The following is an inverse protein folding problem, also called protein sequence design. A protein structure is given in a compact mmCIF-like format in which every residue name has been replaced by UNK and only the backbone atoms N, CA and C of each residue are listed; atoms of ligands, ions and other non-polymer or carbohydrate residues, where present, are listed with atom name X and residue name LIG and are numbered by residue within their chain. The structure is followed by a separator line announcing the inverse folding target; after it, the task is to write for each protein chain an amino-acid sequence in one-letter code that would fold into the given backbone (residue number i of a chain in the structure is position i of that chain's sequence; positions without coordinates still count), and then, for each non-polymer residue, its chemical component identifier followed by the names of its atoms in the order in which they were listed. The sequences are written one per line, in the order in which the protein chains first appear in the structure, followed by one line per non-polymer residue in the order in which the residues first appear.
data_IF_712327668986
#
_entry.id   IF_712327668986
#
_cell.length_a   1.000
_cell.length_b   1.000
_cell.length_c   1.000
_cell.angle_alpha   90.00
_cell.angle_beta   90.00
_cell.angle_gamma   90.00
#
_symmetry.space_group_name_H-M   'P 1'
#
loop_
_entity.id
_entity.type
_entity.pdbx_description
1 polymer ?
#
# COMPACT_ATOMS: atom_id res chain seq x y z
N UNK A 1 -16.67 -0.30 -30.48
CA UNK A 1 -16.48 -0.55 -30.26
C UNK A 1 -15.91 -0.75 -29.70
N UNK A 2 -16.23 -0.45 -29.01
CA UNK A 2 -15.45 -0.68 -28.61
C UNK A 2 -15.51 -0.38 -28.13
N UNK A 3 -15.05 0.08 -28.11
CA UNK A 3 -14.37 0.12 -27.63
C UNK A 3 -14.09 0.71 -26.80
N UNK A 4 -14.80 0.88 -27.31
CA UNK A 4 -14.01 1.13 -26.50
C UNK A 4 -14.00 1.21 -26.04
N UNK A 5 -14.10 1.01 -25.40
CA UNK A 5 -13.97 1.55 -25.01
C UNK A 5 -13.97 1.00 -24.61
N UNK A 6 -14.04 0.51 -24.34
CA UNK A 6 -13.44 0.42 -23.67
C UNK A 6 -12.27 0.51 -22.97
N UNK A 7 -12.18 0.93 -23.61
CA UNK A 7 -11.06 0.49 -23.33
C UNK A 7 -10.79 1.85 -22.17
N UNK A 8 -11.27 2.43 -21.40
CA UNK A 8 -11.45 3.01 -20.86
C UNK A 8 -11.20 2.24 -19.14
N UNK A 9 -11.99 1.53 -19.53
CA UNK A 9 -11.54 0.63 -18.19
C UNK A 9 -10.34 -0.02 -17.91
N UNK A 10 -9.82 -0.43 -18.99
CA UNK A 10 -8.70 -0.70 -19.28
C UNK A 10 -7.36 0.09 -18.38
N UNK A 11 -7.23 0.80 -17.91
CA UNK A 11 -6.10 1.22 -17.40
C UNK A 11 -6.63 0.81 -16.07
N UNK A 12 -7.58 1.02 -15.36
CA UNK A 12 -7.69 0.74 -13.89
C UNK A 12 -7.51 -0.84 -13.87
N UNK A 13 -8.04 -1.59 -15.11
CA UNK A 13 -7.93 -2.80 -14.54
C UNK A 13 -5.98 -3.48 -14.94
N UNK A 14 -5.83 -2.62 -15.68
CA UNK A 14 -4.12 -3.11 -15.49
C UNK A 14 -3.49 -2.18 -14.32
N UNK A 15 -3.92 -1.99 -13.24
CA UNK A 15 -3.31 -1.09 -12.54
C UNK A 15 -3.52 -2.66 -11.41
N UNK A 16 -2.27 -3.21 -11.22
CA UNK A 16 -2.50 -4.07 -10.22
C UNK A 16 -2.66 -3.42 -8.72
N UNK A 17 -3.53 -5.06 -7.76
CA UNK A 17 -3.87 -3.95 -6.74
C UNK A 17 -2.45 -3.36 -5.30
N UNK A 18 -1.77 -3.53 -5.73
CA UNK A 18 -0.69 -2.94 -4.95
C UNK A 18 -0.75 -1.17 -5.62
N UNK A 19 -0.60 -0.97 -7.07
CA UNK A 19 -0.93 0.16 -7.04
C UNK A 19 -1.94 0.81 -6.64
N UNK A 20 -3.22 0.18 -6.52
CA UNK A 20 -4.77 1.06 -5.91
C UNK A 20 -4.22 0.69 -4.59
N UNK A 21 -3.58 0.00 -4.43
CA UNK A 21 -3.60 0.20 -2.05
C UNK A 21 -2.68 1.63 -2.43
N UNK A 22 -1.47 1.37 -2.77
CA UNK A 22 -1.03 2.82 -2.74
C UNK A 22 -1.30 4.27 -3.25
N UNK A 23 -2.52 3.92 -4.09
CA UNK A 23 -2.44 5.53 -4.50
C UNK A 23 -4.15 6.02 -3.25
N UNK A 24 -4.29 4.91 -3.20
CA UNK A 24 -5.33 5.08 -1.42
C UNK A 24 -4.58 5.39 -0.37
N UNK A 25 -3.46 4.86 0.29
CA UNK A 25 -2.26 5.54 1.10
C UNK A 25 -2.46 7.37 0.92
N UNK A 26 -1.78 7.35 0.01
CA UNK A 26 -1.50 8.77 -0.62
C UNK A 26 -2.72 9.75 -0.58
N UNK A 27 -3.99 8.87 -0.78
CA UNK A 27 -5.05 10.11 -0.58
C UNK A 27 -5.53 10.48 0.50
N UNK A 28 -5.54 8.77 1.30
CA UNK A 28 -6.08 8.77 2.85
C UNK A 28 -5.12 9.57 3.85
N UNK A 29 -3.73 9.30 3.76
CA UNK A 29 -2.84 9.44 4.36
C UNK A 29 -2.67 8.89 6.01
N UNK A 30 -4.16 8.83 6.47
CA UNK A 30 -4.04 8.06 7.47
C UNK A 30 -4.88 7.10 6.96
N UNK A 31 -4.82 5.62 7.82
CA UNK A 31 -5.58 4.43 6.80
C UNK A 31 -5.35 3.36 7.73
N UNK A 32 -6.05 2.10 7.88
CA UNK A 32 -6.33 1.35 8.36
C UNK A 32 -6.70 0.09 7.16
N UNK A 33 -6.18 -1.03 8.20
CA UNK A 33 -6.42 -2.51 7.07
C UNK A 33 -8.06 -2.40 6.10
N UNK A 34 -8.89 -2.19 6.73
CA UNK A 34 -10.26 -2.56 6.05
C UNK A 34 -10.43 -0.96 5.08
N UNK A 35 -10.18 -0.07 5.86
CA UNK A 35 -10.03 0.94 4.41
C UNK A 35 -9.30 0.64 3.43
N UNK A 36 -7.96 0.27 3.26
CA UNK A 36 -7.45 0.34 2.26
C UNK A 36 -8.01 -0.92 1.15
N UNK A 37 -8.60 -2.25 2.03
CA UNK A 37 -9.37 -3.00 1.23
C UNK A 37 -10.61 -3.21 0.73
N UNK A 38 -11.33 -1.95 1.04
CA UNK A 38 -12.17 -1.40 0.43
C UNK A 38 -12.28 -0.29 -0.38
N UNK A 39 -11.14 0.31 -0.35
CA UNK A 39 -10.69 1.64 -1.33
C UNK A 39 -10.27 1.29 -2.27
N UNK A 40 -9.21 0.07 -2.11
CA UNK A 40 -8.45 -1.10 -3.77
C UNK A 40 -8.73 -1.97 -4.14
N UNK A 41 -10.10 -2.03 -3.07
CA UNK A 41 -10.70 -3.61 -3.61
C UNK A 41 -9.88 -5.06 -3.45
N UNK A 42 -9.10 -5.14 -2.78
CA UNK A 42 -7.97 -5.92 -2.58
C UNK A 42 -8.33 -6.72 -1.01
N UNK A 43 -7.73 -7.92 -1.68
CA UNK A 43 -7.41 -8.69 -0.52
C UNK A 43 -6.86 -7.97 1.10
N UNK A 44 -7.70 -8.58 2.25
CA UNK A 44 -7.08 -8.38 3.10
C UNK A 44 -5.34 -9.05 3.16
N UNK A 45 -5.18 -10.15 2.72
CA UNK A 45 -4.02 -10.93 2.73
C UNK A 45 -3.10 -9.88 1.78
N UNK A 46 -3.64 -9.30 1.02
CA UNK A 46 -2.43 -8.29 0.20
C UNK A 46 -2.21 -7.15 0.79
N UNK A 47 -3.40 -6.54 1.37
CA UNK A 47 -3.46 -5.51 1.53
C UNK A 47 -2.10 -5.22 2.84
N UNK A 48 -2.17 -6.56 3.97
CA UNK A 48 -1.70 -7.11 5.12
C UNK A 48 -0.40 -6.94 4.72
N UNK A 49 0.20 -7.80 3.59
CA UNK A 49 1.13 -7.93 3.26
C UNK A 49 2.32 -6.43 2.59
N UNK A 50 1.44 -6.26 2.31
CA UNK A 50 1.87 -4.73 1.62
C UNK A 50 2.46 -3.57 2.84
N UNK A 51 1.35 -3.74 3.70
CA UNK A 51 1.67 -2.70 5.31
C UNK A 51 2.37 -2.75 6.11
N UNK A 52 2.91 -4.70 5.81
CA UNK A 52 4.25 -4.79 6.71
C UNK A 52 4.96 -4.46 5.90
N UNK A 53 5.28 -5.02 4.49
CA UNK A 53 6.47 -4.58 4.27
C UNK A 53 6.72 -2.87 4.27
N UNK A 54 5.39 -2.02 3.65
CA UNK A 54 5.91 -0.71 3.75
C UNK A 54 6.64 -0.12 5.55
N UNK A 55 5.97 -0.80 6.47
CA UNK A 55 5.88 -0.43 7.62
C UNK A 55 7.46 -0.73 7.97
N UNK A 56 8.20 -1.79 7.39
CA UNK A 56 9.52 -2.57 7.47
C UNK A 56 10.15 -1.43 6.89
N UNK A 57 10.14 -0.84 5.74
CA UNK A 57 10.49 0.02 5.17
C UNK A 57 10.72 1.00 6.06
N UNK A 58 9.51 1.99 6.40
CA UNK A 58 9.56 3.35 7.02
C UNK A 58 9.22 3.91 6.56
N UNK A 59 7.78 3.75 5.50
CA UNK A 59 7.12 4.08 4.41
C UNK A 59 6.11 4.93 5.70
N UNK A 60 5.44 3.95 5.81
CA UNK A 60 4.28 4.35 6.61
C UNK A 60 4.96 4.03 8.70
N UNK A 61 4.04 4.56 9.10
CA UNK A 61 4.15 3.86 10.82
C UNK A 61 2.67 4.17 11.19
N UNK A 62 2.52 3.43 12.42
CA UNK A 62 1.58 2.77 13.25
C UNK A 62 1.56 4.35 14.06
N UNK A 63 0.35 4.75 14.00
CA UNK A 63 -0.01 6.17 15.04
C UNK A 63 -1.00 5.73 15.87
N UNK A 64 -1.61 4.37 15.65
CA UNK A 64 -2.84 3.76 16.50
C UNK A 64 -2.52 2.58 16.76
N UNK A 65 -2.61 2.09 17.73
CA UNK A 65 -1.81 0.86 18.12
C UNK A 65 -3.55 -0.33 18.03
N UNK A 66 -3.64 -1.09 17.61
CA UNK A 66 -4.68 -2.07 17.76
C UNK A 66 -5.67 -2.00 19.44
N UNK A 67 -6.73 -1.75 19.40
CA UNK A 67 -7.25 -1.60 20.74
C UNK A 67 -8.53 -3.01 21.07
N UNK A 68 -8.83 -3.03 22.46
CA UNK A 68 -10.13 -3.25 23.15
C UNK A 68 -9.79 -5.15 22.46
N UNK A 69 -8.59 -5.76 21.97
CA UNK A 69 -8.44 -7.28 21.80
C UNK A 69 -9.39 -7.11 20.89
N UNK A 70 -9.75 -7.15 19.78
CA UNK A 70 -10.57 -7.20 18.88
C UNK A 70 -9.45 -7.45 17.92
N UNK A 71 -9.85 -8.27 16.86
CA UNK A 71 -9.00 -8.67 15.83
C UNK A 71 -7.98 -7.83 15.26
N UNK A 72 -7.14 -7.91 15.29
CA UNK A 72 -5.93 -7.56 15.11
C UNK A 72 -5.90 -5.91 13.66
N UNK A 73 -7.24 -5.78 13.37
CA UNK A 73 -7.40 -4.99 12.07
C UNK A 73 -7.42 -3.40 12.94
N UNK A 74 -7.17 -2.92 13.81
CA UNK A 74 -7.88 -2.08 14.50
C UNK A 74 -6.48 -0.62 14.34
N UNK A 75 -5.49 -1.62 14.22
CA UNK A 75 -4.41 -0.62 13.77
C UNK A 75 -4.23 0.46 13.08
N UNK A 76 -4.33 1.69 13.08
CA UNK A 76 -3.86 3.04 12.60
C UNK A 76 -2.62 3.67 11.60
N UNK A 77 -2.34 3.22 10.38
CA UNK A 77 -0.63 3.61 9.86
C UNK A 77 -1.45 5.65 9.57
N UNK A 78 -0.11 6.05 9.12
CA UNK A 78 0.14 6.64 8.67
C UNK A 78 1.12 7.40 7.30
N UNK A 79 1.28 7.82 6.07
CA UNK A 79 2.20 7.40 5.62
C UNK A 79 3.24 8.79 6.03
N UNK A 80 4.18 8.30 5.99
CA UNK A 80 5.41 9.62 6.04
C UNK A 80 6.00 9.40 4.93
N UNK A 81 6.27 8.84 4.28
CA UNK A 81 7.15 9.12 2.82
C UNK A 81 6.50 8.69 2.05
N UNK A 82 6.03 10.04 0.99
CA UNK A 82 5.34 9.95 0.23
C UNK A 82 6.39 9.78 -0.90
N UNK A 83 6.78 8.77 -1.87
CA UNK A 83 7.59 8.55 -2.46
C UNK A 83 7.39 8.68 -3.51
N UNK A 84 6.09 8.69 -4.34
CA UNK A 84 5.66 9.16 -5.09
C UNK A 84 4.62 8.43 -6.36
N UNK A 85 4.01 8.36 -7.00
CA UNK A 85 2.80 7.92 -7.92
C UNK A 85 3.09 6.46 -7.93
N UNK A 86 4.60 6.18 -8.24
CA UNK A 86 4.32 4.59 -8.28
C UNK A 86 4.57 3.91 -7.36
N UNK A 87 3.96 2.47 -6.90
CA UNK A 87 3.88 2.12 -5.70
C UNK A 87 5.60 1.27 -5.55
N UNK A 88 6.13 1.68 -4.95
CA UNK A 88 7.45 0.72 -3.82
C UNK A 88 7.23 -1.04 -3.91
N UNK A 89 7.86 -1.58 -4.49
CA UNK A 89 7.85 -2.86 -4.01
C UNK A 89 8.55 -3.66 -2.95
N UNK A 90 7.53 -4.23 -2.09
CA UNK A 90 7.98 -4.82 -1.25
C UNK A 90 8.70 -6.50 -1.41
N UNK A 91 9.60 -6.66 -0.62
CA UNK A 91 10.01 -8.23 -1.38
C UNK A 91 10.57 -8.95 0.02
N UNK A 92 10.44 -10.32 -0.43
CA UNK A 92 10.69 -11.31 0.55
C UNK A 92 11.43 -10.62 1.65
N UNK A 93 12.71 -10.61 1.21
CA UNK A 93 13.30 -10.86 2.16
C UNK A 93 13.67 -9.09 2.85
N UNK A 94 12.58 -8.27 3.14
CA UNK A 94 12.65 -7.38 3.55
C UNK A 94 12.99 -5.89 2.71
N UNK A 95 13.11 -6.26 1.72
CA UNK A 95 13.96 -4.76 1.65
C UNK A 95 12.68 -4.16 0.30
N UNK A 96 12.65 -3.13 -0.25
CA UNK A 96 11.40 -2.83 -0.50
C UNK A 96 11.99 -1.60 -1.66
N UNK A 97 11.89 -1.69 -2.90
CA UNK A 97 12.39 -1.25 -4.07
C UNK A 97 11.25 -0.17 -4.31
N UNK A 98 11.69 1.65 -4.42
CA UNK A 98 11.40 2.50 -5.08
C UNK A 98 11.47 2.96 -6.49
N UNK A 99 10.44 2.48 -7.13
CA UNK A 99 10.46 2.77 -8.66
C UNK A 99 10.80 4.51 -9.00
N UNK A 100 10.11 5.25 -7.76
CA UNK A 100 10.08 6.60 -7.97
C UNK A 100 12.08 7.34 -7.95
N UNK A 101 12.44 6.37 -6.93
CA UNK A 101 13.77 6.98 -7.06
C UNK A 101 14.89 5.99 -7.64
N UNK A 102 14.17 4.76 -7.80
CA UNK A 102 15.42 4.01 -8.20
C UNK A 102 16.29 3.44 -6.98
N UNK A 103 15.62 2.96 -6.50
CA UNK A 103 16.63 2.42 -4.99
C UNK A 103 15.69 1.66 -4.04
N UNK A 104 16.79 0.83 -3.42
CA UNK A 104 16.04 0.17 -2.25
C UNK A 104 15.85 1.21 -1.24
N UNK A 105 15.08 0.83 -0.33
CA UNK A 105 15.12 1.68 1.32
C UNK A 105 14.57 0.42 1.88
N UNK A 106 14.90 0.82 3.50
CA UNK A 106 14.28 0.22 4.39
C UNK A 106 15.35 -1.61 4.36
N UNK A 107 14.83 -1.90 5.26
CA UNK A 107 15.74 -3.81 5.29
C UNK A 107 16.81 -3.56 5.29
N UNK A 108 17.20 -2.43 5.57
CA UNK A 108 18.85 -2.36 5.86
C UNK A 108 19.02 -2.40 7.00
N UNK A 109 19.43 -1.81 7.73
CA UNK A 109 19.76 -1.53 8.81
C UNK A 109 20.31 -0.95 8.84
N UNK A 110 20.08 -1.06 8.90
CA UNK A 110 20.37 -0.87 9.72
C UNK A 110 20.11 -0.79 10.07
#
# INVERSE_FOLDING_TARGET
MRPVGSHTKAPMRATSARSRIWQSMRVLRRFDVPQLMATAEASRNNVGRFVLGLRRAGVIRVVRQHCNGHAGDCAVYQLVRNLGPHAPRVRIDGTCWDPNGQRFIGGEDD
#
